data_IF_137460243432
#
_entry.id   IF_137460243432
#
_cell.length_a   1.000
_cell.length_b   1.000
_cell.length_c   1.000
_cell.angle_alpha   90.00
_cell.angle_beta   90.00
_cell.angle_gamma   90.00
#
_symmetry.space_group_name_H-M   'P 1'
#
loop_
_entity.id
_entity.type
_entity.pdbx_description
1 polymer ?
#
# COMPACT_ATOMS: atom_id res chain seq x y z
N UNK A 1 22.53 5.37 50.48
CA UNK A 1 21.32 5.77 49.32
C UNK A 1 20.37 4.11 49.73
N UNK A 2 18.96 4.57 50.18
CA UNK A 2 17.82 3.32 50.19
C UNK A 2 17.03 3.10 49.37
N UNK A 3 16.76 2.79 48.68
CA UNK A 3 15.90 2.71 47.38
C UNK A 3 15.14 1.75 48.09
N UNK A 4 13.97 2.35 48.18
CA UNK A 4 12.47 2.09 48.63
C UNK A 4 12.01 1.35 47.17
N UNK A 5 11.58 0.22 47.29
CA UNK A 5 11.58 -0.79 46.39
C UNK A 5 9.60 -0.58 46.94
N UNK A 6 8.73 0.64 46.11
CA UNK A 6 7.04 0.13 46.28
C UNK A 6 6.85 -1.30 46.01
N UNK A 7 6.15 -1.85 46.82
CA UNK A 7 5.52 -3.05 47.18
C UNK A 7 4.29 -3.00 45.83
N UNK A 8 4.46 -3.83 44.71
CA UNK A 8 3.59 -3.35 43.78
C UNK A 8 2.09 -4.43 44.47
N UNK A 9 1.14 -4.05 44.89
CA UNK A 9 -0.29 -4.72 45.47
C UNK A 9 -0.21 -5.22 44.19
N UNK A 10 -0.35 -6.39 43.75
CA UNK A 10 -0.86 -7.27 43.23
C UNK A 10 -2.13 -7.24 42.72
N UNK A 11 -2.77 -6.64 42.06
CA UNK A 11 -4.82 -6.87 41.43
C UNK A 11 -5.09 -8.20 41.07
N UNK A 12 -5.84 -8.76 41.83
CA UNK A 12 -6.06 -10.18 41.75
C UNK A 12 -7.47 -9.36 40.84
N UNK A 13 -7.16 -10.40 39.35
CA UNK A 13 -8.43 -9.62 38.14
C UNK A 13 -9.41 -10.53 38.45
N UNK A 14 -10.47 -10.82 38.69
CA UNK A 14 -11.64 -11.61 38.36
C UNK A 14 -11.48 -12.03 37.32
N UNK A 15 -11.95 -13.74 37.34
CA UNK A 15 -12.08 -14.28 36.01
C UNK A 15 -12.42 -14.24 34.77
N UNK A 16 -13.74 -12.75 35.15
CA UNK A 16 -14.06 -12.24 33.71
C UNK A 16 -12.96 -11.46 33.08
N UNK A 17 -12.35 -10.77 34.10
CA UNK A 17 -11.00 -9.44 33.53
C UNK A 17 -10.34 -10.30 32.85
N UNK A 18 -9.92 -11.43 32.86
CA UNK A 18 -8.86 -12.37 32.47
C UNK A 18 -9.17 -12.59 31.04
N UNK A 19 -10.50 -13.30 30.85
CA UNK A 19 -11.35 -13.50 29.71
C UNK A 19 -11.28 -12.59 28.58
N UNK A 20 -11.62 -11.37 29.33
CA UNK A 20 -11.80 -9.88 28.29
C UNK A 20 -10.25 -9.71 27.84
N UNK A 21 -8.92 -9.81 28.85
CA UNK A 21 -7.62 -9.99 27.94
C UNK A 21 -7.67 -10.75 27.18
N UNK A 22 -7.67 -11.99 27.65
CA UNK A 22 -7.37 -12.95 26.27
C UNK A 22 -7.80 -12.39 25.02
N UNK A 23 -9.21 -12.36 25.59
CA UNK A 23 -9.77 -11.87 23.78
C UNK A 23 -9.28 -11.35 23.02
N UNK A 24 -9.18 -9.57 23.96
CA UNK A 24 -8.56 -8.08 23.62
C UNK A 24 -7.45 -9.05 22.91
N UNK A 25 -6.43 -9.52 23.68
CA UNK A 25 -5.23 -10.00 22.73
C UNK A 25 -5.02 -11.16 21.82
N UNK A 26 -5.90 -12.06 21.68
CA UNK A 26 -6.45 -12.85 20.75
C UNK A 26 -7.13 -11.97 19.68
N UNK A 27 -7.67 -11.18 19.49
CA UNK A 27 -8.49 -10.46 18.21
C UNK A 27 -7.41 -9.25 18.15
N UNK A 28 -6.44 -9.13 18.89
CA UNK A 28 -5.46 -7.55 17.90
C UNK A 28 -4.46 -8.72 17.33
N UNK A 29 -4.57 -10.17 17.88
CA UNK A 29 -3.40 -10.79 17.22
C UNK A 29 -4.09 -11.30 15.79
N UNK A 30 -5.23 -12.23 15.66
CA UNK A 30 -6.21 -12.08 14.55
C UNK A 30 -6.29 -10.73 13.40
N UNK A 31 -6.55 -9.63 13.78
CA UNK A 31 -6.26 -8.48 13.18
C UNK A 31 -5.19 -8.61 11.86
N UNK A 32 -3.88 -8.51 13.21
CA UNK A 32 -2.60 -8.15 12.44
C UNK A 32 -2.17 -9.48 11.66
N UNK A 33 -2.40 -10.49 12.37
CA UNK A 33 -1.74 -11.87 11.12
C UNK A 33 -3.27 -11.77 9.58
N UNK A 34 -4.22 -11.45 9.98
CA UNK A 34 -4.90 -11.18 8.52
C UNK A 34 -4.58 -10.20 7.74
N UNK A 35 -4.14 -8.71 8.22
CA UNK A 35 -4.28 -7.72 7.03
C UNK A 35 -2.73 -7.39 7.38
N UNK A 36 -1.58 -8.33 7.56
CA UNK A 36 -0.26 -8.18 8.36
C UNK A 36 0.26 -6.85 8.41
N UNK A 37 -0.74 -5.87 9.47
CA UNK A 37 -0.37 -5.26 9.74
C UNK A 37 1.00 -4.65 10.44
N UNK A 38 1.91 -3.61 9.97
CA UNK A 38 3.14 -3.52 10.18
C UNK A 38 3.04 -3.80 11.88
N UNK A 39 3.69 -4.41 12.73
CA UNK A 39 3.87 -4.18 14.61
C UNK A 39 4.48 -2.88 15.10
N UNK A 40 4.48 -2.27 14.16
CA UNK A 40 5.01 -1.02 14.36
C UNK A 40 3.92 0.75 14.68
N UNK A 41 3.53 1.28 15.75
CA UNK A 41 2.66 1.80 15.89
C UNK A 41 1.32 1.65 16.63
N UNK A 42 0.47 1.60 15.84
CA UNK A 42 -1.09 1.68 16.88
C UNK A 42 -1.08 0.07 17.40
N UNK A 43 -0.38 -1.03 16.57
CA UNK A 43 0.03 -2.75 16.90
C UNK A 43 0.97 -2.54 18.40
N UNK A 44 1.53 -1.58 18.69
CA UNK A 44 2.46 -1.59 19.24
C UNK A 44 1.98 -0.77 20.30
N UNK A 45 1.36 0.20 19.72
CA UNK A 45 1.14 1.01 21.31
C UNK A 45 -0.66 0.24 22.34
N UNK A 46 -1.41 -0.69 21.08
CA UNK A 46 -2.67 -1.53 21.74
C UNK A 46 -2.10 -2.48 22.69
N UNK A 47 -0.61 -3.38 22.24
CA UNK A 47 -0.11 -4.36 22.63
C UNK A 47 0.29 -4.38 23.71
N UNK A 48 1.22 -2.92 23.67
CA UNK A 48 1.90 -2.11 25.10
C UNK A 48 0.70 -1.85 26.42
N UNK A 49 -0.50 -1.80 25.71
CA UNK A 49 -1.26 -1.17 26.68
C UNK A 49 -2.17 -3.03 27.26
N UNK A 50 -2.10 -3.99 26.81
CA UNK A 50 -2.57 -5.21 27.14
C UNK A 50 -1.45 -5.69 27.94
N UNK A 51 -0.58 -5.21 27.68
CA UNK A 51 1.18 -5.93 28.01
C UNK A 51 0.70 -5.29 29.96
N UNK A 52 0.70 -3.62 30.00
CA UNK A 52 0.60 -3.18 31.45
C UNK A 52 -0.67 -3.85 32.40
N UNK A 53 -1.83 -4.15 31.62
CA UNK A 53 -2.81 -4.63 32.24
C UNK A 53 -2.57 -6.19 32.89
N UNK A 54 -1.44 -6.92 31.83
CA UNK A 54 -0.99 -8.14 32.53
C UNK A 54 -0.03 -8.30 33.20
N UNK A 55 0.39 -7.29 33.22
CA UNK A 55 1.83 -6.75 34.27
C UNK A 55 1.22 -6.64 35.61
N UNK A 56 0.31 -6.19 35.72
CA UNK A 56 -0.35 -6.24 37.05
C UNK A 56 -0.95 -7.40 37.70
N UNK A 57 -0.99 -8.14 36.46
CA UNK A 57 -1.70 -9.54 37.17
C UNK A 57 -0.75 -10.94 37.12
N UNK A 58 0.43 -10.28 36.56
CA UNK A 58 0.83 -11.64 36.16
C UNK A 58 0.61 -12.81 35.68
N UNK A 59 0.07 -12.31 34.33
CA UNK A 59 -0.66 -13.22 33.17
C UNK A 59 0.04 -12.29 31.59
N UNK A 60 1.63 -11.86 31.79
CA UNK A 60 2.11 -11.57 30.71
C UNK A 60 2.55 -12.65 29.53
N UNK A 61 2.82 -13.94 30.11
CA UNK A 61 2.98 -15.57 29.18
C UNK A 61 1.27 -15.43 28.33
N UNK A 62 0.28 -15.03 29.19
CA UNK A 62 -1.22 -16.14 28.43
C UNK A 62 -1.76 -14.65 27.51
N UNK A 63 -1.29 -13.52 27.62
CA UNK A 63 -1.54 -12.78 26.43
C UNK A 63 -0.37 -12.72 25.77
N UNK A 64 1.03 -12.84 25.60
CA UNK A 64 2.22 -13.30 24.44
C UNK A 64 1.53 -14.56 23.84
N UNK A 65 1.06 -15.59 24.58
CA UNK A 65 0.60 -16.81 23.72
C UNK A 65 -0.69 -16.78 23.08
N UNK A 66 -2.00 -15.66 23.47
CA UNK A 66 -3.27 -15.39 23.09
C UNK A 66 -3.17 -14.81 21.65
N UNK A 67 -1.75 -13.73 21.58
CA UNK A 67 -1.62 -12.41 20.78
C UNK A 67 -1.10 -13.80 19.48
N UNK A 68 0.56 -14.21 19.78
CA UNK A 68 0.69 -15.36 18.50
C UNK A 68 -0.23 -16.20 18.25
N UNK A 69 -1.09 -17.29 19.08
CA UNK A 69 -2.39 -17.90 18.31
C UNK A 69 -3.24 -16.81 17.68
N UNK A 70 -3.37 -15.93 17.93
CA UNK A 70 -4.36 -15.23 17.10
C UNK A 70 -4.43 -14.94 16.06
N UNK A 71 -2.40 -14.23 15.21
CA UNK A 71 -1.82 -14.08 14.32
C UNK A 71 -1.32 -15.41 13.56
N UNK A 72 -1.09 -16.20 14.12
CA UNK A 72 -1.41 -17.54 13.20
C UNK A 72 -2.73 -17.97 12.72
N UNK A 73 -3.71 -17.93 13.11
CA UNK A 73 -5.09 -17.69 13.02
C UNK A 73 -5.35 -17.28 11.75
N UNK A 74 -5.51 -15.91 12.43
CA UNK A 74 -5.42 -14.52 11.24
C UNK A 74 -4.62 -14.72 9.71
N UNK A 75 -3.53 -15.25 9.87
CA UNK A 75 -2.36 -15.44 8.72
C UNK A 75 -3.45 -16.94 7.85
N UNK A 76 -3.66 -17.72 8.79
CA UNK A 76 -4.48 -18.92 8.18
C UNK A 76 -5.42 -19.03 7.52
N UNK A 77 -6.24 -17.94 8.05
CA UNK A 77 -7.95 -17.55 7.72
C UNK A 77 -7.74 -16.45 6.16
N UNK A 78 -6.86 -15.72 6.28
CA UNK A 78 -6.70 -15.28 4.82
C UNK A 78 -6.34 -15.83 3.99
N UNK A 79 -5.13 -17.09 4.04
CA UNK A 79 -4.73 -18.04 3.07
C UNK A 79 -6.28 -18.48 2.58
N UNK A 80 -6.89 -19.01 3.53
CA UNK A 80 -7.95 -20.14 3.34
C UNK A 80 -9.31 -19.36 2.47
N UNK A 81 -9.36 -17.71 2.61
CA UNK A 81 -9.95 -16.43 1.86
C UNK A 81 -9.54 -16.17 0.68
N UNK A 82 -7.83 -16.69 0.45
CA UNK A 82 -7.37 -16.28 -0.83
C UNK A 82 -8.05 -17.52 -1.84
N UNK A 83 -7.74 -18.56 -1.30
CA UNK A 83 -8.00 -19.68 -1.65
C UNK A 83 -9.49 -19.97 -2.68
N UNK A 84 -10.15 -19.67 -1.76
CA UNK A 84 -11.92 -19.90 -2.11
C UNK A 84 -11.84 -18.32 -2.71
N UNK A 85 -11.46 -17.32 -3.37
CA UNK A 85 -11.67 -16.22 -3.78
C UNK A 85 -10.81 -16.81 -5.05
N UNK A 86 -9.66 -17.27 -5.27
CA UNK A 86 -9.48 -17.95 -6.34
C UNK A 86 -9.80 -18.97 -6.76
N UNK A 87 -10.55 -20.21 -5.97
CA UNK A 87 -11.90 -21.19 -6.83
C UNK A 87 -13.10 -20.50 -7.13
N UNK A 88 -13.93 -19.56 -6.95
CA UNK A 88 -14.93 -18.77 -6.84
C UNK A 88 -14.86 -18.40 -8.47
N UNK A 89 -13.62 -17.81 -8.86
CA UNK A 89 -13.35 -17.25 -10.10
C UNK A 89 -13.59 -17.93 -11.42
N UNK A 90 -13.10 -19.62 -10.99
CA UNK A 90 -12.97 -20.33 -12.33
C UNK A 90 -14.09 -20.64 -12.32
N UNK A 91 -15.54 -20.82 -11.58
CA UNK A 91 -16.63 -21.33 -12.12
C UNK A 91 -17.59 -20.46 -13.07
N UNK A 92 -16.95 -18.85 -13.13
CA UNK A 92 -17.86 -17.54 -13.57
C UNK A 92 -17.67 -17.71 -14.78
N UNK A 93 -16.36 -18.33 -15.23
CA UNK A 93 -15.67 -18.38 -16.98
C UNK A 93 -16.37 -18.28 -17.76
N UNK A 94 -18.10 -18.96 -17.58
CA UNK A 94 -19.09 -19.66 -18.64
C UNK A 94 -20.14 -18.66 -19.51
N UNK A 95 -20.34 -17.52 -18.37
CA UNK A 95 -21.69 -16.91 -18.89
C UNK A 95 -21.41 -15.14 -18.73
N UNK A 96 -21.37 -14.84 -19.72
CA UNK A 96 -21.97 -13.03 -20.18
C UNK A 96 -21.07 -12.35 -20.14
N UNK A 97 -21.08 -11.81 -21.37
CA UNK A 97 -20.49 -10.48 -21.63
C UNK A 97 -21.14 -9.12 -21.74
N UNK A 98 -20.69 -8.24 -21.60
CA UNK A 98 -21.34 -6.47 -21.67
C UNK A 98 -21.98 -6.05 -20.42
N UNK A 99 -21.40 -4.33 -20.06
CA UNK A 99 -22.00 -3.26 -19.65
C UNK A 99 -21.67 -2.83 -18.09
N UNK A 100 -20.91 -2.21 -18.33
CA UNK A 100 -21.25 -0.62 -17.65
C UNK A 100 -20.31 -0.81 -16.24
N UNK A 101 -19.58 -0.16 -15.89
CA UNK A 101 -19.35 0.79 -14.75
C UNK A 101 -19.88 1.48 -13.46
N UNK A 102 -19.67 1.82 -12.40
CA UNK A 102 -17.82 2.23 -11.83
C UNK A 102 -17.93 2.17 -10.59
N UNK A 103 -16.84 2.12 -9.68
CA UNK A 103 -15.58 2.72 -10.14
C UNK A 103 -14.40 1.59 -9.14
N UNK A 104 -13.07 1.96 -10.05
CA UNK A 104 -11.63 2.19 -9.82
C UNK A 104 -11.26 2.02 -8.00
N UNK A 105 -10.05 0.95 -9.00
CA UNK A 105 -8.50 1.54 -9.03
C UNK A 105 -7.96 0.25 -9.70
N UNK A 106 -6.63 1.01 -10.02
CA UNK A 106 -5.49 0.78 -10.38
C UNK A 106 -5.25 -0.32 -11.69
N UNK A 107 -5.00 0.08 -12.84
CA UNK A 107 -4.26 -0.55 -13.75
C UNK A 107 -4.67 -1.17 -14.76
N UNK A 108 -5.46 -0.11 -16.15
CA UNK A 108 -6.12 -0.44 -17.46
C UNK A 108 -4.18 -0.98 -18.48
N UNK A 109 -4.46 -2.28 -18.44
CA UNK A 109 -3.64 -3.09 -19.52
C UNK A 109 -4.21 -3.05 -20.99
N UNK A 110 -3.89 -1.59 -21.28
CA UNK A 110 -4.10 -1.59 -22.99
C UNK A 110 -3.56 -2.56 -23.80
N UNK A 111 -3.88 -3.75 -23.54
CA UNK A 111 -3.91 -4.75 -24.77
C UNK A 111 -3.28 -4.36 -25.90
N UNK A 112 -2.19 -5.81 -25.37
CA UNK A 112 -0.68 -5.99 -26.46
C UNK A 112 -1.49 -6.75 -27.21
N UNK A 113 -2.31 -6.30 -28.41
CA UNK A 113 -1.86 -7.12 -29.38
C UNK A 113 -0.37 -7.06 -30.30
N UNK A 114 -0.34 -8.15 -30.09
CA UNK A 114 1.43 -8.68 -30.26
C UNK A 114 1.34 -8.55 -32.01
N UNK A 115 1.39 -7.38 -32.23
CA UNK A 115 1.47 -7.02 -34.01
C UNK A 115 3.34 -7.13 -34.05
N UNK A 116 3.82 -8.45 -34.67
CA UNK A 116 4.58 -8.07 -34.90
C UNK A 116 5.29 -6.71 -35.31
N UNK A 117 5.90 -6.09 -34.94
CA UNK A 117 6.20 -4.65 -34.97
C UNK A 117 7.88 -4.43 -35.48
N UNK A 118 8.54 -5.70 -36.66
CA UNK A 118 9.84 -4.95 -37.03
C UNK A 118 9.35 -4.42 -38.43
N UNK A 119 8.76 -2.98 -37.45
CA UNK A 119 9.06 -2.18 -38.73
C UNK A 119 10.73 -1.73 -38.90
N UNK A 120 11.50 -2.03 -39.93
CA UNK A 120 12.58 -1.34 -40.58
C UNK A 120 12.14 0.13 -40.66
N UNK A 121 12.63 1.34 -39.59
CA UNK A 121 13.22 2.18 -39.65
C UNK A 121 14.00 2.35 -40.42
N UNK A 122 13.63 2.66 -42.21
CA UNK A 122 15.19 3.51 -43.04
C UNK A 122 14.32 4.95 -42.63
N UNK A 123 15.67 5.80 -41.74
CA UNK A 123 15.25 7.22 -41.55
C UNK A 123 16.27 7.64 -42.72
N UNK A 124 15.88 7.72 -44.00
CA UNK A 124 16.03 8.84 -44.97
C UNK A 124 16.61 10.44 -44.11
N UNK A 125 17.68 10.86 -43.63
CA UNK A 125 17.71 11.69 -43.00
C UNK A 125 19.46 11.97 -42.81
N UNK A 126 20.10 12.10 -43.42
CA UNK A 126 21.21 11.72 -42.56
C UNK A 126 21.56 13.28 -42.61
N UNK A 127 21.56 13.57 -40.92
CA UNK A 127 22.21 14.81 -40.40
C UNK A 127 23.44 14.57 -40.15
N UNK A 128 24.51 14.81 -40.32
CA UNK A 128 26.17 14.45 -40.34
C UNK A 128 26.54 14.57 -38.92
N UNK A 129 25.53 15.58 -37.49
CA UNK A 129 25.56 14.85 -36.35
C UNK A 129 24.95 14.17 -35.25
N UNK A 130 24.62 12.96 -35.81
CA UNK A 130 24.15 11.93 -34.98
C UNK A 130 24.86 11.42 -33.83
N UNK A 131 26.39 11.71 -33.84
CA UNK A 131 27.19 10.92 -33.54
C UNK A 131 27.27 11.56 -31.98
N UNK A 132 26.67 13.30 -31.70
CA UNK A 132 26.84 13.73 -30.89
C UNK A 132 25.27 13.89 -30.05
N UNK A 133 24.71 12.95 -30.29
CA UNK A 133 23.45 12.12 -29.54
C UNK A 133 23.55 12.27 -27.96
N UNK A 134 23.83 12.70 -27.35
CA UNK A 134 23.61 13.00 -25.54
C UNK A 134 22.94 11.66 -25.07
N UNK A 135 22.82 10.63 -24.21
CA UNK A 135 22.32 9.96 -23.68
C UNK A 135 21.11 10.44 -22.64
N UNK A 136 19.96 10.69 -23.09
CA UNK A 136 18.16 11.16 -22.68
C UNK A 136 18.40 11.38 -20.97
N UNK A 137 19.37 10.05 -20.42
CA UNK A 137 19.27 9.95 -19.09
C UNK A 137 19.73 11.14 -18.28
N UNK A 138 20.60 12.35 -19.02
CA UNK A 138 21.48 13.43 -18.66
C UNK A 138 19.94 14.55 -18.29
N UNK A 139 18.96 14.48 -18.94
CA UNK A 139 18.53 15.70 -18.68
C UNK A 139 17.05 14.60 -18.21
N UNK A 140 16.70 16.03 -17.45
CA UNK A 140 15.76 16.18 -16.13
C UNK A 140 14.49 15.52 -16.72
N UNK A 141 14.11 14.50 -15.91
CA UNK A 141 12.71 13.77 -16.44
C UNK A 141 11.23 14.98 -16.22
N UNK A 142 10.94 14.73 -17.32
CA UNK A 142 9.80 15.46 -17.50
C UNK A 142 8.57 15.75 -16.69
N UNK A 143 8.66 15.17 -15.62
CA UNK A 143 7.77 14.94 -14.33
C UNK A 143 7.99 15.95 -12.99
N UNK A 144 9.24 16.63 -13.35
CA UNK A 144 9.88 17.59 -12.63
C UNK A 144 9.82 18.95 -13.46
N UNK A 145 9.33 18.98 -14.48
CA UNK A 145 8.76 20.03 -15.33
C UNK A 145 7.26 20.98 -14.38
N UNK A 146 7.24 21.79 -14.28
CA UNK A 146 6.42 22.41 -13.64
C UNK A 146 4.85 22.23 -14.84
N UNK A 147 3.63 21.75 -14.67
CA UNK A 147 2.60 21.28 -15.68
C UNK A 147 2.28 22.66 -16.24
N UNK A 148 2.37 22.71 -17.53
CA UNK A 148 1.82 23.60 -18.44
C UNK A 148 0.56 24.71 -17.98
N UNK A 149 -0.35 23.59 -17.21
CA UNK A 149 -1.44 24.66 -16.83
C UNK A 149 -1.15 25.22 -15.67
N UNK A 150 -0.06 25.44 -14.77
CA UNK A 150 0.53 26.20 -13.63
C UNK A 150 1.33 27.32 -14.36
N UNK A 151 1.68 27.12 -15.55
CA UNK A 151 2.92 28.15 -16.21
C UNK A 151 1.95 29.51 -16.50
N UNK A 152 2.47 30.66 -15.93
CA UNK A 152 2.07 31.93 -16.35
C UNK A 152 1.89 32.16 -17.63
N UNK A 153 0.50 32.47 -18.05
CA UNK A 153 0.18 32.67 -19.43
C UNK A 153 1.41 33.22 -20.19
N UNK A 154 2.28 32.86 -20.98
CA UNK A 154 3.27 33.47 -21.54
C UNK A 154 2.57 34.60 -22.45
N UNK A 155 2.78 35.70 -22.69
CA UNK A 155 2.14 37.12 -23.10
C UNK A 155 1.19 36.30 -25.22
N UNK A 156 0.17 35.98 -24.65
CA UNK A 156 -0.20 36.19 -26.60
C UNK A 156 1.05 37.09 -27.69
N UNK A 157 1.45 36.33 -28.34
CA UNK A 157 2.45 37.51 -29.16
C UNK A 157 2.01 38.41 -29.38
N UNK A 158 3.12 39.86 -28.93
CA UNK A 158 2.83 41.28 -28.93
C UNK A 158 2.35 41.29 -30.24
N UNK A 159 1.75 42.84 -30.17
CA UNK A 159 1.16 43.26 -31.29
C UNK A 159 2.22 43.43 -32.63
N UNK A 160 1.61 42.30 -33.34
CA UNK A 160 2.36 42.59 -34.88
C UNK A 160 2.47 43.56 -35.36
N UNK A 161 3.38 44.62 -35.76
CA UNK A 161 3.24 45.33 -36.15
C UNK A 161 2.53 45.82 -37.65
N UNK A 162 1.59 46.07 -38.29
CA UNK A 162 1.21 45.83 -39.33
C UNK A 162 2.00 46.32 -40.13
N UNK A 163 2.91 45.74 -41.17
CA UNK A 163 3.56 46.42 -42.16
C UNK A 163 2.66 46.92 -43.31
N UNK A 164 2.54 47.77 -44.17
CA UNK A 164 2.12 48.56 -45.37
C UNK A 164 2.66 47.43 -46.51
N UNK A 165 1.59 46.74 -47.06
CA UNK A 165 2.54 46.00 -48.58
C UNK A 165 3.00 47.14 -49.53
N UNK A 166 4.11 47.18 -50.02
CA UNK A 166 4.73 47.21 -51.55
C UNK A 166 3.96 46.85 -52.74
#
# INVERSE_FOLDING_TARGET
MRFFKKAETKRNLSDSEKAELEQRAYDLGLEVGYHKHSELGWVSERYTALESVAKEADLMELVSENYKKGKETGAKRRERDMKLGLSKKEKNKGKHASDTLYGCYSQERDRIHLRSGFTSFQDSNAHPYSMLQHAEITEMPSITEIPRAVERPQMINGFKQLVPKE
#
